data_IF_270730254934
#
_entry.id   IF_270730254934
#
_cell.length_a   1.000
_cell.length_b   1.000
_cell.length_c   1.000
_cell.angle_alpha   90.00
_cell.angle_beta   90.00
_cell.angle_gamma   90.00
#
_symmetry.space_group_name_H-M   'P 1'
#
loop_
_entity.id
_entity.type
_entity.pdbx_description
1 polymer ?
#
# COMPACT_ATOMS: atom_id res chain seq x y z
N UNK A 1 -16.26 -31.98 14.27
CA UNK A 1 -15.35 -33.27 13.32
C UNK A 1 -14.11 -33.09 13.36
N UNK A 2 -13.02 -33.17 14.21
CA UNK A 2 -11.66 -32.71 13.72
C UNK A 2 -11.34 -32.96 12.82
N UNK A 3 -10.78 -32.30 11.91
CA UNK A 3 -9.96 -32.77 10.52
C UNK A 3 -8.93 -33.27 10.56
N UNK A 4 -8.63 -35.08 10.60
CA UNK A 4 -7.93 -36.04 10.46
C UNK A 4 -6.26 -35.22 10.49
N UNK A 5 -6.21 -34.11 9.78
CA UNK A 5 -4.76 -33.63 9.19
C UNK A 5 -4.84 -32.48 9.38
N UNK A 6 -3.68 -31.93 10.07
CA UNK A 6 -3.83 -30.38 9.95
C UNK A 6 -3.92 -29.56 8.31
N UNK A 7 -4.29 -28.58 8.46
CA UNK A 7 -4.60 -27.57 6.81
C UNK A 7 -3.36 -26.75 6.68
N UNK A 8 -2.91 -27.77 5.52
CA UNK A 8 -1.45 -27.22 4.73
C UNK A 8 -1.75 -25.91 3.87
N UNK A 9 -0.78 -25.21 4.40
CA UNK A 9 -1.00 -23.46 3.91
C UNK A 9 -0.08 -23.58 2.90
N UNK A 10 -1.06 -22.97 1.96
CA UNK A 10 -0.57 -22.57 0.51
C UNK A 10 0.90 -21.62 0.50
N UNK A 11 1.81 -22.50 -0.39
CA UNK A 11 3.27 -21.20 -0.33
C UNK A 11 3.05 -20.93 -2.01
N UNK A 12 4.03 -19.28 -1.70
CA UNK A 12 4.04 -18.46 -2.82
C UNK A 12 5.71 -18.06 -2.59
N UNK A 13 6.14 -17.77 -4.24
CA UNK A 13 7.16 -16.88 -3.99
C UNK A 13 7.41 -15.50 -4.17
N UNK A 14 8.04 -14.82 -3.91
CA UNK A 14 8.06 -13.01 -3.69
C UNK A 14 9.61 -12.64 -4.49
N UNK A 15 9.43 -11.90 -5.34
CA UNK A 15 10.86 -12.09 -5.73
C UNK A 15 11.63 -12.85 -6.72
N UNK A 16 10.83 -13.77 -7.07
CA UNK A 16 11.17 -15.06 -7.93
C UNK A 16 12.00 -16.11 -6.76
N UNK A 17 12.64 -15.59 -5.58
CA UNK A 17 13.19 -17.27 -5.19
C UNK A 17 13.21 -16.65 -3.50
N UNK A 18 11.99 -15.99 -2.67
CA UNK A 18 12.17 -16.25 -1.40
C UNK A 18 10.67 -16.80 -1.39
N UNK A 19 10.30 -17.86 -0.36
CA UNK A 19 9.08 -18.68 -0.28
C UNK A 19 8.47 -17.90 0.26
N UNK A 20 7.30 -17.54 0.71
CA UNK A 20 6.52 -17.20 1.49
C UNK A 20 4.99 -17.87 1.91
N UNK A 21 4.30 -18.26 3.06
CA UNK A 21 2.89 -18.91 2.96
C UNK A 21 1.91 -17.76 2.41
N UNK A 22 0.94 -18.20 1.41
CA UNK A 22 0.05 -17.14 0.75
C UNK A 22 -0.82 -15.86 1.44
N UNK A 23 -0.34 -16.61 2.94
CA UNK A 23 -1.43 -15.79 4.43
C UNK A 23 0.20 -14.84 4.95
N UNK A 24 0.10 -13.65 5.22
CA UNK A 24 1.72 -13.06 5.73
C UNK A 24 0.53 -12.95 7.64
N UNK A 25 0.92 -12.65 8.08
CA UNK A 25 0.89 -11.87 9.56
C UNK A 25 0.88 -10.78 9.79
N UNK A 26 0.19 -9.57 9.51
CA UNK A 26 0.37 -8.44 9.43
C UNK A 26 0.23 -7.94 11.48
N UNK A 27 0.86 -7.39 11.71
CA UNK A 27 1.64 -6.91 12.93
C UNK A 27 1.37 -5.17 13.22
N UNK A 28 0.56 -4.40 12.44
CA UNK A 28 -0.23 -3.43 12.70
C UNK A 28 -1.13 -3.25 13.88
N UNK A 29 -1.52 -4.23 14.61
CA UNK A 29 -1.83 -3.83 15.34
C UNK A 29 -1.59 -3.64 16.98
N UNK A 30 -0.10 -4.14 17.10
CA UNK A 30 0.95 -3.26 17.77
C UNK A 30 1.46 -2.00 17.57
N UNK A 31 0.32 -1.17 16.58
CA UNK A 31 0.86 0.14 16.45
C UNK A 31 0.03 1.12 17.15
N UNK A 32 -0.59 0.65 17.68
CA UNK A 32 -1.65 1.05 18.88
C UNK A 32 -1.97 1.08 20.29
N UNK A 33 -1.09 1.24 21.49
CA UNK A 33 -0.74 1.21 22.78
C UNK A 33 0.75 1.81 23.42
N UNK A 34 0.56 2.88 22.86
CA UNK A 34 1.85 3.84 23.88
C UNK A 34 1.63 3.89 25.14
N UNK A 35 0.65 3.13 25.67
CA UNK A 35 0.16 3.50 27.65
C UNK A 35 -0.35 2.34 28.33
N UNK A 36 0.08 1.10 27.57
CA UNK A 36 0.51 -0.26 27.94
C UNK A 36 1.78 -1.09 27.45
N UNK A 37 2.33 -1.74 28.38
CA UNK A 37 3.61 -2.28 27.81
C UNK A 37 3.26 -3.90 27.05
N UNK A 38 3.66 -3.57 25.79
CA UNK A 38 3.00 -5.14 25.46
C UNK A 38 4.02 -6.25 25.67
N UNK A 39 3.24 -7.26 26.45
CA UNK A 39 3.68 -8.67 26.29
C UNK A 39 4.74 -9.19 25.50
N UNK A 40 5.84 -9.20 25.81
CA UNK A 40 6.50 -9.35 24.10
C UNK A 40 6.64 -10.69 24.57
N UNK A 41 6.83 -11.46 25.98
CA UNK A 41 6.96 -12.75 25.90
C UNK A 41 5.54 -13.52 25.59
N UNK A 42 4.31 -13.00 25.96
CA UNK A 42 3.11 -13.40 25.48
C UNK A 42 3.15 -13.36 23.89
N UNK A 43 3.84 -12.33 23.00
CA UNK A 43 3.93 -11.98 21.92
C UNK A 43 5.10 -13.03 20.94
N UNK A 44 5.56 -13.42 21.66
CA UNK A 44 6.63 -14.45 21.22
C UNK A 44 5.79 -15.64 21.10
N UNK A 45 5.66 -16.25 22.42
CA UNK A 45 4.48 -17.21 22.20
C UNK A 45 3.44 -17.26 21.27
N UNK A 46 2.36 -16.64 20.93
CA UNK A 46 1.73 -16.67 19.98
C UNK A 46 2.42 -16.71 18.31
N UNK A 47 3.50 -15.91 18.57
CA UNK A 47 3.66 -16.52 17.06
C UNK A 47 5.07 -17.49 16.95
N UNK A 48 4.74 -18.50 18.25
CA UNK A 48 5.39 -19.87 18.27
C UNK A 48 4.42 -20.52 17.55
N UNK A 49 3.14 -20.03 18.21
CA UNK A 49 1.95 -21.29 17.80
C UNK A 49 1.31 -20.78 16.22
N UNK A 50 1.63 -19.61 15.61
CA UNK A 50 1.52 -19.24 14.10
C UNK A 50 2.43 -20.19 13.34
N UNK A 51 3.54 -19.86 13.31
CA UNK A 51 4.89 -20.47 12.99
C UNK A 51 4.34 -22.39 13.01
N UNK A 52 3.97 -22.89 14.09
CA UNK A 52 3.53 -24.33 14.06
C UNK A 52 2.50 -24.32 13.09
N UNK A 53 1.36 -23.43 12.88
CA UNK A 53 0.37 -23.95 12.04
C UNK A 53 0.67 -23.47 10.49
N UNK A 54 2.18 -23.16 10.34
CA UNK A 54 2.69 -22.50 8.91
C UNK A 54 2.66 -21.43 8.12
N UNK A 55 2.07 -20.28 9.31
CA UNK A 55 2.15 -18.76 9.35
C UNK A 55 3.11 -18.39 9.61
N UNK A 56 4.61 -18.42 9.05
CA UNK A 56 5.89 -18.30 9.15
C UNK A 56 6.58 -16.48 8.70
N UNK A 57 5.77 -16.25 7.67
CA UNK A 57 6.18 -14.86 7.75
C UNK A 57 5.15 -13.58 8.04
N UNK A 58 5.70 -12.74 8.58
CA UNK A 58 5.32 -11.48 9.16
C UNK A 58 5.94 -10.15 8.49
N UNK A 59 4.20 -9.23 8.44
CA UNK A 59 4.71 -7.69 7.89
C UNK A 59 4.34 -6.71 9.10
N UNK A 60 5.75 -6.00 8.97
CA UNK A 60 5.58 -4.94 10.10
C UNK A 60 5.75 -3.71 9.45
N UNK A 61 6.29 -2.47 10.09
CA UNK A 61 7.06 -1.51 9.30
C UNK A 61 7.11 -0.93 10.33
N UNK A 62 7.94 0.57 10.34
CA UNK A 62 8.86 1.60 10.98
C UNK A 62 7.89 2.07 12.18
N UNK A 63 6.78 2.75 11.58
CA UNK A 63 6.10 2.93 12.62
C UNK A 63 4.81 2.31 13.24
N UNK A 64 4.61 0.42 13.42
CA UNK A 64 4.37 0.00 13.97
C UNK A 64 4.97 -0.12 15.17
N UNK A 65 5.00 0.66 16.31
CA UNK A 65 5.67 0.78 17.58
C UNK A 65 6.62 -0.30 17.60
N UNK A 66 6.40 -1.27 18.44
CA UNK A 66 7.63 -2.54 19.12
C UNK A 66 7.41 -3.77 18.45
N UNK A 67 6.62 -3.75 17.03
CA UNK A 67 6.46 -4.70 15.98
C UNK A 67 8.09 -5.46 15.72
N UNK A 68 8.72 -4.77 15.16
CA UNK A 68 10.51 -5.15 15.08
C UNK A 68 10.79 -5.65 15.90
N UNK A 69 10.94 -5.08 17.63
CA UNK A 69 11.45 -5.58 18.28
C UNK A 69 10.85 -7.03 18.83
N UNK A 70 9.60 -7.16 19.09
CA UNK A 70 9.07 -8.18 18.86
C UNK A 70 9.84 -9.54 18.24
N UNK A 71 9.84 -9.20 17.02
CA UNK A 71 10.49 -9.83 16.43
C UNK A 71 11.79 -10.64 16.34
N UNK A 72 12.71 -9.39 16.87
CA UNK A 72 13.87 -9.34 17.33
C UNK A 72 14.08 -10.07 18.37
N UNK A 73 13.11 -10.05 19.36
CA UNK A 73 13.03 -11.15 20.69
C UNK A 73 13.03 -12.73 20.47
N UNK A 74 11.88 -12.60 19.59
CA UNK A 74 11.38 -13.91 18.76
C UNK A 74 12.80 -14.87 18.35
N UNK A 75 13.68 -14.16 17.36
CA UNK A 75 14.91 -14.69 16.85
C UNK A 75 15.96 -14.99 18.04
N UNK A 76 15.64 -14.14 19.19
CA UNK A 76 17.01 -14.49 20.14
C UNK A 76 16.33 -15.64 21.17
N UNK A 77 15.35 -15.86 20.97
CA UNK A 77 14.23 -16.53 21.81
C UNK A 77 14.30 -18.16 21.49
N UNK A 78 13.59 -18.28 20.09
CA UNK A 78 13.16 -19.24 19.59
C UNK A 78 14.44 -19.91 18.21
N UNK A 79 14.24 -21.22 18.01
CA UNK A 79 15.07 -22.08 17.04
C UNK A 79 14.04 -21.76 15.75
N UNK A 80 13.04 -21.21 15.38
CA UNK A 80 12.49 -21.08 14.02
C UNK A 80 12.82 -20.40 13.41
N UNK A 81 12.67 -20.51 12.11
CA UNK A 81 13.18 -19.59 11.06
C UNK A 81 12.09 -19.04 10.36
N UNK A 82 11.93 -17.78 11.21
CA UNK A 82 11.03 -16.50 10.82
C UNK A 82 11.51 -15.76 9.60
N UNK A 83 10.21 -15.83 8.64
CA UNK A 83 10.39 -14.78 7.57
C UNK A 83 10.15 -13.25 8.06
N UNK A 84 10.65 -12.00 7.99
CA UNK A 84 10.11 -10.53 8.31
C UNK A 84 10.00 -9.89 7.20
N UNK A 85 8.75 -9.37 7.24
CA UNK A 85 8.66 -8.02 6.44
C UNK A 85 8.69 -6.67 6.90
N UNK A 86 9.37 -5.96 6.73
CA UNK A 86 9.17 -4.26 7.44
C UNK A 86 8.73 -3.39 5.79
N UNK A 87 8.91 -1.98 6.93
CA UNK A 87 8.53 -0.87 5.60
C UNK A 87 9.56 0.01 6.25
N UNK A 88 9.63 0.95 5.46
CA UNK A 88 10.22 2.52 5.75
C UNK A 88 8.95 3.16 4.90
N UNK A 89 8.37 3.65 6.06
CA UNK A 89 7.52 5.26 5.75
C UNK A 89 8.23 6.38 6.22
N UNK A 90 9.01 7.21 5.16
CA UNK A 90 9.60 8.29 5.64
C UNK A 90 8.24 9.18 5.64
N UNK A 91 8.59 10.69 6.03
CA UNK A 91 8.00 11.94 5.56
C UNK A 91 7.71 12.34 4.60
N UNK A 92 6.42 12.42 4.19
CA UNK A 92 5.80 12.87 2.84
C UNK A 92 6.95 13.16 1.81
N UNK A 93 7.19 14.38 2.15
CA UNK A 93 8.48 15.02 0.95
C UNK A 93 9.92 15.23 1.82
N UNK A 94 10.43 15.80 1.02
CA UNK A 94 12.09 16.49 1.44
C UNK A 94 13.24 15.53 2.06
N UNK A 95 13.12 14.30 2.50
CA UNK A 95 13.75 13.47 2.89
C UNK A 95 14.63 12.46 1.95
N UNK A 96 15.59 12.65 1.33
CA UNK A 96 16.76 12.44 0.05
C UNK A 96 17.55 12.06 0.77
N UNK A 97 18.01 11.73 1.28
CA UNK A 97 19.67 11.43 2.20
C UNK A 97 19.58 10.47 2.12
N UNK A 98 21.47 9.66 1.82
CA UNK A 98 21.44 8.34 1.70
C UNK A 98 21.91 8.08 2.76
N UNK A 99 22.30 8.89 4.19
CA UNK A 99 22.57 8.07 5.42
C UNK A 99 21.29 8.42 5.94
N UNK A 100 20.38 8.97 6.12
CA UNK A 100 19.00 8.61 6.23
C UNK A 100 18.44 7.48 6.14
N UNK A 101 18.13 7.27 4.76
CA UNK A 101 17.99 5.86 4.32
C UNK A 101 18.86 4.66 5.00
N UNK A 102 19.57 5.28 4.85
CA UNK A 102 20.92 3.70 5.69
C UNK A 102 20.56 3.43 6.89
N UNK A 103 20.23 4.79 8.10
CA UNK A 103 19.94 4.84 9.47
C UNK A 103 18.46 4.16 9.64
N UNK A 104 17.90 4.24 8.80
CA UNK A 104 16.16 3.04 8.85
C UNK A 104 16.69 1.90 8.54
N UNK A 105 17.14 1.82 7.69
CA UNK A 105 17.49 0.43 7.67
C UNK A 105 18.29 -0.45 8.47
N UNK A 106 19.55 0.26 8.47
CA UNK A 106 20.44 -0.44 10.31
C UNK A 106 19.21 -0.37 11.45
N UNK A 107 18.50 0.46 11.54
CA UNK A 107 17.63 0.50 12.25
C UNK A 107 16.96 -0.68 12.72
N UNK A 108 16.20 -1.00 11.51
CA UNK A 108 15.23 -2.16 11.08
C UNK A 108 15.99 -3.38 11.07
N UNK A 109 17.22 -4.14 10.77
CA UNK A 109 18.15 -4.80 10.80
C UNK A 109 18.74 -4.93 12.92
N UNK A 110 18.64 -4.01 13.37
CA UNK A 110 19.31 -3.72 14.95
C UNK A 110 18.00 -4.43 15.51
N UNK A 111 16.73 -4.19 14.98
CA UNK A 111 15.49 -4.23 16.18
C UNK A 111 14.99 -5.66 16.15
N UNK A 112 14.98 -6.30 14.52
CA UNK A 112 14.61 -7.40 14.21
C UNK A 112 15.78 -8.07 14.54
N UNK A 113 16.89 -8.33 14.88
CA UNK A 113 18.25 -9.00 15.36
C UNK A 113 18.73 -9.75 13.79
N UNK A 114 18.76 -8.89 12.72
CA UNK A 114 19.18 -10.07 11.73
C UNK A 114 19.98 -8.92 10.85
N UNK A 115 20.93 -9.74 9.44
CA UNK A 115 21.67 -9.07 9.36
C UNK A 115 21.41 -8.71 7.41
N UNK A 116 20.47 -9.50 7.37
CA UNK A 116 19.57 -8.81 5.98
C UNK A 116 17.99 -8.75 5.99
N UNK A 117 17.12 -7.59 5.80
CA UNK A 117 16.05 -7.30 5.64
C UNK A 117 15.66 -8.32 4.22
N UNK A 118 14.51 -9.22 4.37
CA UNK A 118 13.89 -10.18 3.30
C UNK A 118 13.03 -9.25 2.50
N UNK A 119 12.33 -8.04 2.65
CA UNK A 119 11.50 -7.50 1.84
C UNK A 119 11.41 -6.21 2.49
N UNK A 120 12.05 -5.12 2.35
CA UNK A 120 12.18 -4.01 2.29
C UNK A 120 10.68 -3.52 1.80
N UNK A 121 9.33 -2.51 2.06
CA UNK A 121 8.81 -1.88 1.15
C UNK A 121 8.74 -0.37 1.80
N UNK A 122 8.38 0.03 0.35
CA UNK A 122 8.50 1.48 0.57
C UNK A 122 6.98 2.51 -0.32
N UNK A 123 6.75 2.94 0.74
CA UNK A 123 5.46 4.02 0.64
C UNK A 123 5.61 5.18 -0.08
N UNK A 124 5.28 5.36 -1.59
CA UNK A 124 5.56 6.42 -1.87
C UNK A 124 4.09 7.59 -1.64
N UNK A 125 4.29 8.83 -0.72
CA UNK A 125 3.35 9.74 -0.66
C UNK A 125 2.69 10.72 -1.80
N UNK A 126 3.78 11.01 -2.21
CA UNK A 126 3.13 12.46 -3.00
C UNK A 126 3.61 11.85 -4.78
N UNK A 127 3.26 11.45 -5.76
CA UNK A 127 4.26 10.79 -7.04
C UNK A 127 4.72 12.42 -7.68
N UNK A 128 3.91 13.59 -7.54
CA UNK A 128 4.46 14.99 -8.02
C UNK A 128 5.76 15.45 -7.03
N UNK A 129 6.38 14.45 -6.16
CA UNK A 129 7.24 14.57 -5.29
C UNK A 129 8.36 14.03 -5.95
N UNK A 130 9.58 14.53 -5.63
CA UNK A 130 10.97 13.55 -6.22
C UNK A 130 11.30 12.83 -5.36
N UNK A 131 11.38 12.93 -3.75
CA UNK A 131 12.15 12.34 -2.97
C UNK A 131 12.16 10.62 -3.29
N UNK A 132 10.97 9.77 -3.71
CA UNK A 132 10.65 8.74 -4.18
C UNK A 132 11.69 8.01 -4.81
N UNK A 133 11.91 8.69 -5.48
CA UNK A 133 13.20 8.54 -7.03
C UNK A 133 14.42 8.29 -6.30
N UNK A 134 15.03 9.59 -5.42
CA UNK A 134 16.68 9.28 -4.40
C UNK A 134 16.39 8.33 -3.94
N UNK A 135 15.31 7.90 -3.10
CA UNK A 135 15.21 6.81 -1.75
C UNK A 135 15.19 5.40 -2.56
N UNK A 136 14.55 5.41 -3.08
CA UNK A 136 14.17 3.53 -4.59
C UNK A 136 15.71 4.17 -4.95
N UNK A 137 16.23 4.59 -5.19
CA UNK A 137 17.82 4.63 -5.23
C UNK A 137 18.73 4.11 -4.41
N UNK A 138 18.22 5.08 -3.02
CA UNK A 138 19.23 4.57 -1.61
C UNK A 138 18.67 2.98 -1.46
N UNK A 139 17.83 2.26 -1.60
CA UNK A 139 17.07 1.29 -1.46
C UNK A 139 17.73 0.36 -1.84
N UNK A 140 17.97 0.42 -3.55
CA UNK A 140 18.81 -0.16 -4.31
C UNK A 140 20.63 -0.35 -4.10
N UNK A 141 20.88 1.02 -4.05
CA UNK A 141 22.53 0.62 -3.34
C UNK A 141 22.06 -0.13 -2.36
N UNK A 142 21.58 0.32 -0.79
CA UNK A 142 21.25 -1.00 -0.24
C UNK A 142 21.27 -2.46 -0.16
N UNK A 143 20.43 -2.37 -1.06
CA UNK A 143 20.24 -4.13 -1.69
C UNK A 143 21.94 -4.59 -2.46
N UNK A 144 22.20 -3.88 -3.49
CA UNK A 144 23.47 -4.34 -3.55
C UNK A 144 24.47 -4.32 -2.62
N UNK A 145 24.83 -3.78 -1.42
CA UNK A 145 25.38 -4.14 -0.08
C UNK A 145 25.42 -5.19 0.61
N UNK A 146 24.20 -5.74 -0.08
CA UNK A 146 23.72 -7.29 0.53
C UNK A 146 22.40 -6.75 2.16
N UNK A 147 22.42 -5.81 2.52
CA UNK A 147 21.54 -5.67 3.81
C UNK A 147 20.28 -5.59 3.75
N UNK A 148 19.59 -5.60 2.01
CA UNK A 148 18.33 -5.75 1.31
C UNK A 148 18.41 -6.76 1.05
N UNK A 149 17.38 -7.98 0.56
CA UNK A 149 17.38 -8.78 -0.25
C UNK A 149 15.94 -8.49 -1.75
N UNK A 150 14.86 -8.21 -0.99
CA UNK A 150 14.19 -7.90 -1.99
C UNK A 150 13.43 -6.16 -1.97
N UNK A 151 13.28 -5.52 -2.49
CA UNK A 151 12.42 -3.89 -2.65
C UNK A 151 11.36 -4.09 -2.99
N UNK A 152 10.29 -4.15 -2.05
CA UNK A 152 8.76 -3.75 -2.52
C UNK A 152 8.04 -2.45 -2.45
N UNK A 153 6.87 -2.11 -2.71
CA UNK A 153 6.38 -0.98 -2.76
C UNK A 153 5.15 -0.86 -1.94
N UNK A 154 4.57 0.20 -1.56
CA UNK A 154 3.06 0.26 -0.74
C UNK A 154 2.12 1.40 -1.38
N UNK A 155 0.77 0.40 -1.39
CA UNK A 155 -0.37 1.54 -2.49
C UNK A 155 0.29 2.29 -3.66
N UNK A 156 1.04 1.94 -4.54
CA UNK A 156 1.61 2.43 -5.65
C UNK A 156 0.21 1.82 -6.44
N UNK A 157 0.01 2.96 -7.47
CA UNK A 157 -0.61 2.75 -8.85
C UNK A 157 -0.03 1.67 -9.95
N UNK A 158 -0.93 1.42 -10.69
CA UNK A 158 -0.67 0.87 -12.01
C UNK A 158 0.36 1.64 -12.77
N UNK A 159 0.06 3.12 -13.13
CA UNK A 159 0.99 3.90 -14.35
C UNK A 159 2.76 4.33 -13.61
N UNK A 160 2.33 4.19 -12.10
CA UNK A 160 3.73 4.40 -11.39
C UNK A 160 4.27 2.79 -11.20
N UNK A 161 3.93 2.41 -10.87
CA UNK A 161 4.64 0.68 -10.99
C UNK A 161 5.42 0.41 -12.26
N UNK A 162 4.54 0.39 -13.30
CA UNK A 162 4.66 0.71 -14.52
C UNK A 162 6.17 1.64 -15.00
N UNK A 163 5.90 2.78 -14.70
CA UNK A 163 7.14 3.71 -14.44
C UNK A 163 8.39 3.64 -14.09
N UNK A 164 8.32 2.93 -12.75
CA UNK A 164 9.14 2.66 -11.82
C UNK A 164 9.87 1.70 -12.59
N UNK A 165 8.93 0.80 -13.29
CA UNK A 165 9.68 -0.68 -13.74
C UNK A 165 10.79 -0.45 -15.09
N UNK A 166 9.83 0.36 -16.14
CA UNK A 166 10.36 1.23 -16.71
C UNK A 166 11.79 1.39 -16.36
N UNK A 167 11.98 2.39 -15.70
CA UNK A 167 13.43 3.08 -15.40
C UNK A 167 13.61 1.83 -14.52
N UNK A 168 14.11 0.91 -14.63
CA UNK A 168 14.97 -0.23 -14.27
C UNK A 168 14.90 -0.56 -13.00
N UNK A 169 14.06 0.12 -12.03
CA UNK A 169 13.73 -0.68 -10.96
C UNK A 169 13.59 -1.88 -10.52
N UNK A 170 14.02 -3.14 -10.17
CA UNK A 170 13.53 -4.35 -9.35
C UNK A 170 12.39 -4.05 -8.27
N UNK A 171 11.40 -4.54 -8.94
CA UNK A 171 10.08 -4.36 -7.70
C UNK A 171 9.55 -6.02 -7.16
N UNK A 172 9.73 -6.53 -5.97
CA UNK A 172 9.37 -7.81 -5.64
C UNK A 172 7.93 -8.11 -5.42
N UNK A 173 7.11 -6.77 -4.98
CA UNK A 173 5.79 -6.84 -4.84
C UNK A 173 5.75 -5.56 -4.06
N UNK A 174 4.33 -5.63 -4.51
CA UNK A 174 3.42 -3.85 -4.44
C UNK A 174 2.29 -4.30 -3.26
N UNK A 175 2.16 -3.77 -2.19
CA UNK A 175 1.23 -4.32 -1.08
C UNK A 175 -0.06 -3.05 -1.49
N UNK A 176 -1.19 -3.55 -1.20
CA UNK A 176 -2.13 -2.98 -1.70
C UNK A 176 -3.75 -3.32 -0.86
N UNK A 177 -4.60 -2.46 -0.92
CA UNK A 177 -5.83 -2.77 -0.66
C UNK A 177 -6.89 -3.44 -1.23
N UNK A 178 -6.97 -4.96 -0.92
CA UNK A 178 -8.00 -5.34 -1.98
C UNK A 178 -9.06 -6.21 -0.88
N UNK A 179 -10.06 -6.34 -1.70
CA UNK A 179 -11.37 -7.39 -0.85
C UNK A 179 -12.41 -7.48 -1.64
N UNK A 180 -13.47 -8.34 -1.11
CA UNK A 180 -14.44 -8.81 -2.21
C UNK A 180 -15.12 -7.24 -2.53
N UNK A 181 -15.15 -6.28 -2.01
CA UNK A 181 -15.54 -4.94 -2.60
C UNK A 181 -15.16 -4.03 -3.42
N UNK A 182 -13.36 -3.70 -2.18
CA UNK A 182 -12.31 -3.11 -2.87
C UNK A 182 -12.23 -4.03 -4.23
N UNK A 183 -12.43 -3.69 -5.99
CA UNK A 183 -12.73 -4.30 -7.06
C UNK A 183 -10.86 -3.73 -7.54
N UNK A 184 -10.13 -2.48 -7.01
CA UNK A 184 -9.86 -1.51 -7.48
C UNK A 184 -8.94 -2.76 -8.73
N UNK A 185 -8.14 -3.53 -7.89
CA UNK A 185 -7.01 -4.52 -8.22
C UNK A 185 -7.27 -4.79 -9.61
N UNK A 186 -8.76 -5.36 -9.48
CA UNK A 186 -9.27 -6.72 -10.64
C UNK A 186 -10.02 -6.03 -11.92
N UNK A 187 -10.10 -4.58 -11.85
CA UNK A 187 -11.01 -4.05 -12.62
C UNK A 187 -9.98 -2.80 -13.24
N UNK A 188 -9.16 -2.76 -12.67
CA UNK A 188 -8.00 -1.47 -13.26
C UNK A 188 -6.48 -2.37 -13.71
N UNK A 189 -5.96 -1.71 -14.46
CA UNK A 189 -4.77 -2.14 -14.51
C UNK A 189 -4.21 -2.94 -13.35
N UNK A 190 -3.55 -2.66 -12.45
CA UNK A 190 -2.74 -2.80 -11.46
C UNK A 190 -2.34 -4.37 -11.63
N UNK A 191 -3.70 -5.48 -11.61
CA UNK A 191 -3.21 -6.60 -11.68
C UNK A 191 -2.43 -7.50 -12.72
N UNK A 192 -2.60 -6.72 -14.27
CA UNK A 192 -2.12 -6.55 -15.55
C UNK A 192 -0.75 -6.73 -15.30
N UNK A 193 -0.60 -5.18 -15.20
CA UNK A 193 0.89 -4.78 -14.64
C UNK A 193 1.57 -5.72 -13.80
N UNK A 194 1.18 -6.27 -12.55
CA UNK A 194 1.55 -6.81 -11.57
C UNK A 194 2.24 -8.28 -12.33
N UNK A 195 1.26 -9.08 -12.80
CA UNK A 195 1.56 -10.07 -13.57
C UNK A 195 2.79 -9.91 -14.73
N UNK A 196 2.05 -9.22 -15.13
CA UNK A 196 3.72 -9.03 -16.75
C UNK A 196 4.63 -8.55 -16.17
N UNK A 197 4.89 -8.21 -15.30
CA UNK A 197 6.24 -8.12 -14.59
C UNK A 197 6.83 -8.68 -13.40
N UNK A 198 5.94 -9.95 -13.31
CA UNK A 198 6.57 -10.91 -12.24
C UNK A 198 6.72 -9.83 -10.88
N UNK A 199 5.65 -9.21 -10.49
CA UNK A 199 5.66 -8.31 -9.54
C UNK A 199 4.18 -8.83 -8.65
N UNK A 200 4.48 -9.42 -7.25
CA UNK A 200 3.63 -9.89 -6.30
C UNK A 200 2.39 -8.72 -5.54
N UNK A 201 1.53 -9.43 -5.10
CA UNK A 201 0.72 -8.09 -4.86
C UNK A 201 0.30 -8.90 -3.02
N UNK A 202 1.03 -8.26 -2.08
CA UNK A 202 0.32 -8.58 -1.08
C UNK A 202 -0.93 -7.64 -0.72
N UNK A 203 -1.79 -8.83 -0.52
CA UNK A 203 -3.30 -7.93 0.03
C UNK A 203 -3.75 -7.42 1.35
N UNK A 204 -3.57 -6.53 2.02
CA UNK A 204 -3.98 -5.80 2.95
C UNK A 204 -5.58 -5.65 2.77
N UNK A 205 -6.16 -5.50 3.81
CA UNK A 205 -7.65 -5.33 4.05
C UNK A 205 -8.71 -6.00 3.25
N UNK A 206 -8.64 -7.34 3.24
CA UNK A 206 -9.02 -8.69 2.59
C UNK A 206 -10.48 -8.70 3.61
N UNK A 207 -10.25 -8.86 4.78
CA UNK A 207 -11.47 -8.52 5.71
C UNK A 207 -12.63 -7.11 5.97
N UNK A 208 -11.72 -5.81 5.33
CA UNK A 208 -12.32 -4.52 6.13
C UNK A 208 -12.58 -4.61 7.24
N UNK A 209 -10.98 -4.79 7.96
CA UNK A 209 -11.05 -4.67 9.55
C UNK A 209 -12.21 -5.15 10.80
N UNK A 210 -12.78 -6.23 9.98
CA UNK A 210 -13.55 -7.57 10.79
C UNK A 210 -15.10 -6.92 9.92
N UNK A 211 -15.25 -6.05 9.04
CA UNK A 211 -16.64 -6.18 8.61
C UNK A 211 -17.32 -7.51 7.83
N UNK A 212 -16.38 -8.01 7.25
CA UNK A 212 -16.25 -9.26 6.25
C UNK A 212 -16.71 -10.64 7.64
N UNK A 213 -17.31 -10.48 8.60
CA UNK A 213 -17.81 -11.81 9.37
C UNK A 213 -19.47 -11.94 9.49
N UNK A 214 -19.56 -12.85 10.15
CA UNK A 214 -20.90 -13.17 10.70
C UNK A 214 -21.49 -12.09 11.60
N UNK A 215 -20.54 -11.47 12.31
CA UNK A 215 -21.05 -10.51 13.35
C UNK A 215 -21.65 -9.42 13.22
N UNK A 216 -21.75 -8.98 11.65
CA UNK A 216 -22.01 -7.97 10.89
C UNK A 216 -23.58 -8.15 9.75
N UNK A 217 -23.33 -9.32 9.64
CA UNK A 217 -24.57 -10.09 8.60
C UNK A 217 -25.94 -9.77 9.13
N UNK A 218 -26.81 -8.97 8.89
CA UNK A 218 -28.48 -8.62 8.77
C UNK A 218 -27.96 -7.60 10.14
N UNK A 219 -27.09 -7.12 10.79
CA UNK A 219 -27.10 -5.61 10.90
C UNK A 219 -27.09 -4.29 11.03
N UNK A 220 -27.52 -3.19 11.30
CA UNK A 220 -27.81 -1.78 10.77
C UNK A 220 -25.81 -1.38 11.08
N UNK A 221 -25.95 -0.26 9.74
CA UNK A 221 -25.14 0.80 9.94
C UNK A 221 -24.31 1.27 11.45
N UNK A 222 -23.41 0.97 11.83
CA UNK A 222 -22.79 1.40 12.92
C UNK A 222 -23.03 3.25 12.88
N UNK A 223 -23.75 3.52 13.44
CA UNK A 223 -24.12 5.39 13.67
C UNK A 223 -23.17 5.91 14.59
N UNK A 224 -22.23 4.93 15.44
CA UNK A 224 -21.23 5.75 16.24
C UNK A 224 -19.97 5.10 15.84
N UNK A 225 -19.11 6.55 14.76
CA UNK A 225 -17.75 5.88 14.19
C UNK A 225 -16.65 6.35 15.64
N UNK A 226 -16.89 6.77 16.69
CA UNK A 226 -16.24 6.84 17.71
C UNK A 226 -16.05 5.64 18.48
N UNK A 227 -17.39 4.77 18.42
CA UNK A 227 -17.26 3.41 19.14
C UNK A 227 -16.13 2.73 18.14
N UNK A 228 -16.16 2.67 16.84
CA UNK A 228 -15.40 1.61 16.63
C UNK A 228 -13.51 1.78 16.47
N UNK A 229 -13.07 0.74 16.08
CA UNK A 229 -11.55 0.83 16.14
C UNK A 229 -11.07 1.36 15.06
N UNK A 230 -9.75 1.87 14.66
CA UNK A 230 -8.90 2.77 13.89
C UNK A 230 -9.20 1.74 11.97
N UNK A 231 -9.34 0.02 12.31
CA UNK A 231 -9.28 -0.20 11.12
C UNK A 231 -11.10 -0.23 10.32
N UNK A 232 -11.73 -0.30 11.56
CA UNK A 232 -13.32 -0.23 10.80
C UNK A 232 -13.79 1.56 10.55
N UNK A 233 -13.28 1.94 11.51
CA UNK A 233 -13.56 3.66 11.02
C UNK A 233 -12.94 3.76 9.56
N UNK A 234 -11.73 2.93 9.06
CA UNK A 234 -10.90 3.38 7.59
C UNK A 234 -11.74 2.34 6.56
N UNK A 235 -12.50 1.36 7.22
CA UNK A 235 -13.23 0.76 5.97
C UNK A 235 -14.61 0.73 5.79
N UNK A 236 -15.21 1.46 6.73
CA UNK A 236 -16.51 1.50 6.75
C UNK A 236 -16.63 2.81 5.87
N UNK A 237 -15.84 4.04 5.50
CA UNK A 237 -15.32 4.48 4.35
C UNK A 237 -15.61 3.89 3.15
N UNK A 238 -14.85 2.62 2.84
CA UNK A 238 -14.55 1.85 1.69
C UNK A 238 -15.91 1.48 1.34
N UNK A 239 -16.72 1.18 2.45
CA UNK A 239 -18.01 0.08 2.49
C UNK A 239 -19.45 1.85 1.80
N UNK A 240 -19.16 2.74 2.35
CA UNK A 240 -19.94 3.87 1.87
C UNK A 240 -19.68 4.01 0.37
N UNK A 241 -18.03 4.33 -0.03
CA UNK A 241 -17.74 4.53 -1.43
C UNK A 241 -18.13 3.54 -2.36
N UNK A 242 -18.39 2.13 -2.12
CA UNK A 242 -18.90 1.24 -3.48
C UNK A 242 -20.21 0.92 -3.17
N UNK A 243 -20.57 1.72 -2.31
CA UNK A 243 -22.41 1.31 -2.73
C UNK A 243 -23.51 1.52 -1.26
N UNK A 244 -22.66 1.59 -0.44
CA UNK A 244 -23.51 1.91 1.05
C UNK A 244 -23.62 0.47 1.60
N UNK A 245 -24.07 0.55 3.34
CA UNK A 245 -24.50 -0.87 3.73
C UNK A 245 -25.30 -2.16 3.22
N UNK A 246 -26.39 -1.35 2.82
CA UNK A 246 -27.24 -1.95 1.55
C UNK A 246 -26.58 -2.91 0.94
N UNK A 247 -25.84 -2.31 -0.49
CA UNK A 247 -25.17 -3.06 -1.07
C UNK A 247 -24.02 -4.37 -0.98
N UNK A 248 -23.50 -3.73 0.71
CA UNK A 248 -22.89 -4.27 1.33
C UNK A 248 -22.96 -5.62 2.09
N UNK A 249 -24.79 -5.54 2.88
CA UNK A 249 -25.35 -6.53 3.45
C UNK A 249 -25.53 -7.67 2.50
N UNK A 250 -26.20 -7.03 0.88
CA UNK A 250 -26.37 -8.10 -0.11
C UNK A 250 -24.79 -8.65 -0.11
N UNK A 251 -23.62 -8.36 -0.03
CA UNK A 251 -22.25 -9.34 -0.55
C UNK A 251 -22.09 -9.80 0.88
N UNK A 252 -22.04 -9.51 2.06
CA UNK A 252 -22.28 -10.98 3.06
C UNK A 252 -23.14 -11.80 3.18
N UNK A 253 -24.44 -11.61 2.75
CA UNK A 253 -25.54 -12.58 2.36
C UNK A 253 -24.97 -14.14 1.26
N UNK A 254 -24.41 -13.07 -0.03
CA UNK A 254 -24.31 -14.18 -1.21
C UNK A 254 -22.80 -14.93 0.11
N UNK A 255 -21.73 -14.52 0.60
CA UNK A 255 -20.73 -15.00 1.12
C UNK A 255 -21.17 -15.91 2.31
N UNK A 256 -22.22 -15.54 3.07
CA UNK A 256 -22.80 -16.76 4.47
C UNK A 256 -23.17 -17.67 3.54
N UNK A 257 -24.40 -17.71 2.12
CA UNK A 257 -24.38 -18.66 1.98
C UNK A 257 -23.60 -19.67 1.23
N UNK A 258 -22.36 -19.28 0.59
CA UNK A 258 -21.38 -20.20 0.95
C UNK A 258 -20.95 -20.57 1.87
N UNK A 259 -20.52 -19.64 2.43
CA UNK A 259 -19.60 -20.20 3.97
C UNK A 259 -20.54 -21.23 4.56
N UNK A 260 -21.70 -21.25 4.33
CA UNK A 260 -22.74 -22.70 5.15
C UNK A 260 -22.61 -23.86 3.91
N UNK A 261 -22.38 -23.59 3.07
CA UNK A 261 -21.99 -24.92 1.54
C UNK A 261 -20.80 -25.24 1.73
N UNK A 262 -19.77 -24.50 2.46
CA UNK A 262 -18.70 -25.12 2.85
C UNK A 262 -18.06 -25.12 4.34
N UNK A 263 -19.02 -25.33 5.26
CA UNK A 263 -18.69 -25.11 6.57
C UNK A 263 -17.58 -24.68 7.05
N UNK A 264 -17.44 -23.28 6.20
CA UNK A 264 -16.61 -22.02 7.13
C UNK A 264 -17.07 -20.94 7.15
N UNK A 265 -16.34 -19.71 7.57
CA UNK A 265 -17.14 -18.40 8.05
C UNK A 265 -16.94 -17.48 6.62
N UNK A 266 -17.67 -16.62 6.93
CA UNK A 266 -17.34 -15.21 5.92
C UNK A 266 -16.38 -14.94 5.25
N UNK A 267 -15.45 -14.97 6.64
CA UNK A 267 -13.71 -14.53 6.71
C UNK A 267 -13.43 -15.32 5.76
N UNK A 268 -13.04 -16.69 5.84
CA UNK A 268 -12.48 -17.73 5.10
C UNK A 268 -12.52 -17.66 3.53
N UNK A 269 -14.21 -17.65 3.32
CA UNK A 269 -14.59 -17.47 1.97
C UNK A 269 -14.40 -16.05 1.02
N UNK A 270 -13.80 -14.85 1.85
CA UNK A 270 -13.57 -13.99 1.86
C UNK A 270 -11.88 -13.94 1.30
N UNK A 271 -11.32 -14.32 2.53
CA UNK A 271 -10.19 -14.62 2.03
C UNK A 271 -9.66 -15.45 0.91
N UNK A 272 -10.39 -16.69 0.91
CA UNK A 272 -10.26 -17.31 -0.47
C UNK A 272 -10.34 -16.60 -1.72
N UNK A 273 -11.34 -15.79 -1.55
CA UNK A 273 -11.40 -15.19 -2.54
C UNK A 273 -10.76 -14.28 -3.74
N UNK A 274 -9.63 -13.47 -2.56
CA UNK A 274 -8.65 -12.76 -2.74
C UNK A 274 -7.38 -13.93 -3.06
N UNK A 275 -7.60 -14.56 -2.43
CA UNK A 275 -6.46 -15.49 -2.56
C UNK A 275 -6.69 -16.38 -4.62
N UNK A 276 -7.32 -16.25 -4.95
CA UNK A 276 -7.73 -16.99 -5.86
C UNK A 276 -7.37 -15.81 -7.17
N UNK A 277 -7.06 -14.26 -6.49
CA UNK A 277 -7.07 -13.26 -7.70
C UNK A 277 -5.34 -13.59 -8.40
N UNK A 278 -4.86 -14.01 -9.37
CA UNK A 278 -3.84 -14.82 -9.90
C UNK A 278 -2.59 -13.80 -9.83
N UNK A 279 -3.31 -12.26 -9.58
CA UNK A 279 -1.91 -11.08 -9.01
C UNK A 279 -1.58 -11.41 -7.72
N UNK A 280 -2.27 -11.88 -6.73
CA UNK A 280 -2.38 -11.54 -5.10
C UNK A 280 -1.36 -12.94 -5.16
N UNK A 281 -0.37 -12.67 -4.44
CA UNK A 281 1.08 -13.32 -4.10
C UNK A 281 0.32 -14.42 -2.84
N UNK A 282 0.19 -13.45 -1.52
CA UNK A 282 -0.51 -13.32 -0.16
C UNK A 282 -1.43 -12.65 0.10
N UNK A 283 -2.34 -12.90 0.97
CA UNK A 283 -2.79 -11.69 2.00
C UNK A 283 -2.04 -11.49 3.28
N UNK A 284 -2.58 -10.06 3.91
CA UNK A 284 -1.88 -9.55 4.97
C UNK A 284 -3.49 -9.64 5.88
N UNK A 285 -3.31 -10.76 7.28
CA UNK A 285 -4.40 -10.87 8.34
C UNK A 285 -3.55 -9.99 9.58
N UNK A 286 -4.38 -9.32 10.37
CA UNK A 286 -4.46 -8.95 11.76
C UNK A 286 -4.01 -9.89 12.71
N UNK A 287 -2.83 -10.02 13.12
CA UNK A 287 -2.29 -11.09 14.39
C UNK A 287 -2.12 -10.11 15.68
N UNK A 288 -3.19 -10.24 16.54
CA UNK A 288 -2.90 -9.18 17.50
C UNK A 288 -1.84 -9.59 18.73
N UNK A 289 -1.71 -10.30 18.01
CA UNK A 289 -0.39 -11.52 19.32
C UNK A 289 -0.31 -11.40 21.20
N UNK A 290 -1.88 -11.02 21.30
CA UNK A 290 -2.19 -11.40 22.49
C UNK A 290 -3.18 -12.68 22.77
N UNK A 291 -3.38 -12.94 23.89
CA UNK A 291 -3.79 -14.30 24.60
C UNK A 291 -5.38 -14.35 24.10
N UNK A 292 -5.27 -15.61 23.22
CA UNK A 292 -6.92 -15.68 22.53
C UNK A 292 -7.08 -15.10 21.05
N UNK A 293 -5.72 -14.84 20.13
CA UNK A 293 -5.85 -14.54 19.56
C UNK A 293 -5.39 -16.25 18.25
N UNK A 294 -4.84 -17.43 18.82
CA UNK A 294 -5.38 -18.63 18.23
C UNK A 294 -6.20 -18.93 17.95
N UNK A 295 -7.89 -18.37 18.22
CA UNK A 295 -9.06 -18.76 18.08
C UNK A 295 -9.64 -18.29 16.97
N UNK A 296 -8.86 -17.57 16.53
CA UNK A 296 -8.98 -16.62 14.61
C UNK A 296 -8.04 -17.41 14.15
N UNK A 297 -6.98 -18.32 14.54
CA UNK A 297 -5.86 -18.97 13.50
C UNK A 297 -6.34 -19.83 12.92
N UNK A 298 -7.22 -20.77 13.87
CA UNK A 298 -8.11 -21.79 12.74
C UNK A 298 -9.23 -21.33 12.05
N UNK A 299 -10.01 -19.89 12.21
CA UNK A 299 -10.51 -19.73 11.30
C UNK A 299 -9.81 -19.44 10.00
N UNK A 300 -9.11 -18.56 10.23
CA UNK A 300 -7.76 -18.02 9.07
C UNK A 300 -7.61 -19.03 7.93
N UNK A 301 -6.83 -20.10 8.92
CA UNK A 301 -6.80 -21.26 8.21
C UNK A 301 -7.98 -22.23 7.19
N UNK A 302 -8.72 -22.07 7.46
CA UNK A 302 -10.12 -22.52 6.82
C UNK A 302 -10.06 -21.98 5.44
N UNK A 303 -9.30 -20.72 4.91
CA UNK A 303 -9.38 -20.12 3.99
C UNK A 303 -8.46 -21.23 2.49
N UNK A 304 -7.68 -22.06 3.37
CA UNK A 304 -6.71 -23.14 2.49
C UNK A 304 -7.61 -24.35 2.62
N UNK A 305 -8.81 -24.46 3.40
CA UNK A 305 -9.39 -25.95 2.85
C UNK A 305 -10.51 -26.57 2.14
N UNK A 306 -10.59 -25.41 1.81
CA UNK A 306 -12.06 -25.10 0.10
C UNK A 306 -11.15 -24.50 -1.04
N UNK A 307 -12.53 -24.79 -2.21
CA UNK A 307 -12.35 -24.39 -3.22
C UNK A 307 -13.45 -23.73 -3.51
N UNK A 308 -13.44 -22.29 -4.00
CA UNK A 308 -14.25 -21.48 -4.63
C UNK A 308 -15.07 -22.27 -6.10
N UNK A 309 -16.16 -22.88 -5.66
CA UNK A 309 -16.76 -23.47 -7.42
C UNK A 309 -17.46 -22.33 -8.23
N UNK A 310 -17.23 -22.31 -9.45
CA UNK A 310 -18.01 -21.16 -10.40
C UNK A 310 -19.10 -20.77 -9.94
N UNK A 311 -20.39 -21.67 -9.38
CA UNK A 311 -21.58 -20.73 -8.72
C UNK A 311 -21.25 -20.17 -7.44
N UNK A 312 -20.18 -20.44 -6.79
CA UNK A 312 -19.81 -19.23 -5.67
C UNK A 312 -19.18 -18.35 -5.82
N UNK A 313 -18.86 -17.80 -6.94
CA UNK A 313 -17.60 -16.95 -7.87
C UNK A 313 -19.10 -16.29 -8.74
N UNK A 314 -19.79 -17.08 -9.33
CA UNK A 314 -21.65 -16.20 -9.88
C UNK A 314 -22.23 -15.38 -8.75
N UNK A 315 -22.10 -16.26 -7.78
CA UNK A 315 -23.14 -15.42 -6.75
C UNK A 315 -22.53 -14.29 -6.22
N UNK A 316 -20.95 -14.41 -6.08
CA UNK A 316 -19.91 -13.33 -5.54
C UNK A 316 -20.57 -12.07 -6.47
N UNK A 317 -20.56 -12.50 -7.73
CA UNK A 317 -20.12 -11.43 -8.83
C UNK A 317 -21.81 -10.85 -9.19
N UNK A 318 -22.52 -11.86 -8.91
CA UNK A 318 -24.40 -11.22 -8.67
C UNK A 318 -24.48 -10.28 -7.36
N UNK A 319 -23.77 -11.12 -6.29
CA UNK A 319 -24.13 -9.41 -5.32
C UNK A 319 -23.48 -8.56 -5.36
N UNK A 320 -22.13 -8.47 -6.08
CA UNK A 320 -21.33 -7.67 -6.42
C UNK A 320 -21.70 -6.44 -7.58
N UNK A 321 -22.84 -6.50 -8.31
CA UNK A 321 -23.77 -6.13 -9.04
C UNK A 321 -24.34 -4.01 -8.48
N UNK A 322 -24.72 -4.41 -6.82
CA UNK A 322 -25.39 -3.52 -6.36
C UNK A 322 -24.12 -2.82 -5.80
N UNK A 323 -22.56 -3.59 -6.27
CA UNK A 323 -21.95 -2.16 -5.62
C UNK A 323 -21.22 -0.81 -6.81
N UNK A 324 -21.08 -0.06 -6.56
CA UNK A 324 -20.74 1.05 -6.99
C UNK A 324 -18.67 0.98 -6.88
N UNK A 325 -18.22 1.04 -7.89
CA UNK A 325 -16.64 1.05 -8.01
C UNK A 325 -16.40 2.10 -7.15
N UNK A 326 -15.04 2.07 -6.47
CA UNK A 326 -14.61 2.82 -5.56
C UNK A 326 -13.71 3.63 -6.52
N UNK A 327 -13.38 4.84 -6.74
CA UNK A 327 -12.94 5.68 -8.20
C UNK A 327 -11.40 5.65 -7.87
N UNK A 328 -10.73 5.88 -9.00
CA UNK A 328 -9.27 5.57 -8.46
C UNK A 328 -8.83 4.31 -9.18
N UNK A 329 -7.35 4.62 -8.62
CA UNK A 329 -6.33 3.09 -8.52
C UNK A 329 -6.26 2.89 -7.21
N UNK A 330 -5.76 0.92 -7.32
CA UNK A 330 -5.35 1.13 -6.03
C UNK A 330 -4.01 2.03 -5.30
N UNK A 331 -4.46 2.80 -3.58
CA UNK A 331 -3.55 3.61 -3.09
C UNK A 331 -4.12 4.74 -3.41
N UNK A 332 -4.97 5.18 -4.11
CA UNK A 332 -5.23 6.56 -4.32
C UNK A 332 -6.20 7.19 -3.27
N UNK A 333 -6.46 6.17 -2.44
CA UNK A 333 -7.28 5.99 -0.76
C UNK A 333 -6.37 6.94 0.16
N UNK A 334 -4.88 7.06 -0.60
CA UNK A 334 -3.91 8.05 -0.09
C UNK A 334 -3.91 8.97 -0.12
N UNK A 335 -4.02 9.49 -1.89
CA UNK A 335 -3.71 10.53 -2.53
C UNK A 335 -4.46 11.55 -3.35
N UNK A 336 -6.23 10.44 -3.43
CA UNK A 336 -6.61 11.53 -4.26
C UNK A 336 -8.31 11.53 -3.15
N UNK A 337 -9.13 12.19 -3.12
CA UNK A 337 -10.44 12.34 -2.75
C UNK A 337 -11.38 11.13 -3.61
N UNK A 338 -12.19 10.32 -2.77
CA UNK A 338 -12.21 10.70 -1.19
C UNK A 338 -11.30 9.55 -0.71
N UNK A 339 -10.92 10.10 0.52
CA UNK A 339 -9.38 9.60 1.22
C UNK A 339 -10.21 8.59 2.34
N UNK A 340 -9.95 7.30 1.71
CA UNK A 340 -10.13 6.08 2.60
C UNK A 340 -9.39 5.77 3.59
N UNK A 341 -8.82 6.75 4.37
CA UNK A 341 -8.06 6.76 5.14
C UNK A 341 -8.60 6.65 6.99
N UNK A 342 -8.19 5.66 7.85
CA UNK A 342 -9.01 5.57 8.90
C UNK A 342 -8.83 7.24 9.67
N UNK A 343 -8.11 8.20 9.21
CA UNK A 343 -8.13 9.62 10.17
C UNK A 343 -9.35 10.44 9.10
N UNK A 344 -9.60 9.80 7.74
CA UNK A 344 -10.38 10.29 6.86
C UNK A 344 -9.42 11.41 6.17
N UNK A 345 -10.30 12.59 5.57
CA UNK A 345 -10.01 13.87 4.66
C UNK A 345 -9.30 14.45 5.84
N UNK A 346 -7.79 14.49 5.78
CA UNK A 346 -7.33 15.46 6.47
C UNK A 346 -6.24 16.86 5.93
N UNK A 347 -6.77 16.87 5.04
CA UNK A 347 -6.64 18.23 3.98
C UNK A 347 -6.55 19.69 4.92
N UNK A 348 -6.81 19.59 6.01
CA UNK A 348 -6.32 20.97 7.20
C UNK A 348 -4.92 20.43 7.09
N UNK A 349 -4.10 19.81 6.98
CA UNK A 349 -2.99 19.96 7.17
C UNK A 349 -2.02 20.26 6.09
N UNK A 350 -2.53 20.81 4.89
CA UNK A 350 -1.57 21.44 3.90
C UNK A 350 -1.38 22.73 4.69
N UNK A 351 -0.02 22.89 4.19
CA UNK A 351 0.81 23.70 5.45
C UNK A 351 0.16 25.82 4.86
N UNK A 352 -0.15 25.84 5.93
CA UNK A 352 -1.02 27.20 5.78
C UNK A 352 0.17 28.47 5.11
N UNK A 353 1.46 28.68 5.57
CA UNK A 353 1.85 29.36 6.14
C UNK A 353 2.60 29.51 4.41
N UNK A 354 2.71 28.36 3.34
CA UNK A 354 2.80 28.43 1.92
C UNK A 354 2.02 29.34 1.41
N UNK A 355 0.55 29.03 1.63
CA UNK A 355 -0.48 29.32 0.69
C UNK A 355 -1.04 31.15 1.11
N UNK A 356 -0.40 31.69 2.48
CA UNK A 356 -0.66 33.11 2.64
C UNK A 356 0.60 33.77 2.10
N UNK A 357 1.54 33.44 1.74
CA UNK A 357 2.49 34.28 0.96
C UNK A 357 2.22 34.26 -0.33
N UNK A 358 1.92 33.43 -0.93
CA UNK A 358 1.38 32.84 -2.19
C UNK A 358 0.27 33.59 -2.83
N UNK A 359 -0.79 33.63 -1.48
CA UNK A 359 -2.10 34.45 -2.13
C UNK A 359 -1.80 36.30 -1.89
N UNK A 360 -0.99 36.52 -1.06
CA UNK A 360 -0.57 38.03 -0.68
C UNK A 360 -0.01 38.75 -2.17
N UNK A 361 1.04 37.46 -2.59
CA UNK A 361 1.87 37.64 -4.08
C UNK A 361 1.52 38.12 -5.21
N UNK A 362 0.01 37.46 -5.31
CA UNK A 362 -0.73 37.33 -6.38
C UNK A 362 -1.97 38.47 -6.29
N UNK A 363 -2.31 38.60 -4.91
CA UNK A 363 -3.15 39.60 -4.82
C UNK A 363 -1.77 41.32 -5.05
N UNK A 364 -0.97 41.11 -4.70
CA UNK A 364 -0.06 42.54 -5.39
C UNK A 364 0.12 42.23 -7.14
N UNK A 365 -0.12 41.54 -7.77
CA UNK A 365 -0.29 41.26 -9.26
C UNK A 365 1.34 41.07 -9.46
N UNK A 366 1.99 40.31 -8.34
CA UNK A 366 3.45 40.32 -8.48
C UNK A 366 3.87 38.88 -9.42
N UNK A 367 5.05 38.76 -10.70
CA UNK A 367 5.07 38.06 -11.28
C UNK A 367 5.79 36.57 -9.90
N UNK A 368 5.44 35.23 -10.28
CA UNK A 368 6.12 34.40 -8.83
C UNK A 368 6.59 33.67 -10.11
N UNK A 369 7.85 32.94 -9.80
CA UNK A 369 8.44 31.97 -10.41
C UNK A 369 8.90 30.42 -9.81
N UNK A 370 8.77 29.44 -10.38
CA UNK A 370 9.00 28.16 -9.90
C UNK A 370 10.24 27.46 -10.59
N UNK A 371 10.88 27.36 -10.16
CA UNK A 371 12.49 26.59 -10.75
C UNK A 371 12.17 24.64 -10.67
N UNK A 372 12.40 24.05 -11.44
CA UNK A 372 12.30 22.87 -10.89
C UNK A 372 13.42 22.13 -10.43
N UNK A 373 14.23 22.89 -10.43
CA UNK A 373 16.16 22.61 -10.25
C UNK A 373 16.75 21.32 -11.47
N UNK A 374 15.54 21.22 -12.18
CA UNK A 374 16.43 20.57 -13.39
C UNK A 374 17.74 21.62 -13.88
N UNK A 375 18.78 20.53 -14.15
CA UNK A 375 20.25 20.71 -14.94
C UNK A 375 19.82 21.39 -16.10
N UNK A 376 18.67 21.48 -16.84
CA UNK A 376 18.70 22.14 -18.00
C UNK A 376 17.88 23.52 -18.41
N UNK A 377 17.43 24.08 -17.09
CA UNK A 377 16.76 25.21 -16.92
C UNK A 377 17.79 26.67 -16.50
N UNK A 378 19.41 26.50 -15.30
CA UNK A 378 20.10 27.18 -16.26
C UNK A 378 20.96 27.42 -17.67
N UNK A 379 20.46 26.44 -18.23
CA UNK A 379 21.43 25.93 -19.65
C UNK A 379 20.42 26.58 -20.98
N UNK A 380 19.25 26.30 -20.80
CA UNK A 380 18.56 27.10 -21.52
C UNK A 380 17.44 28.14 -21.34
N UNK A 381 17.55 28.99 -20.19
CA UNK A 381 17.26 30.27 -19.50
C UNK A 381 15.88 30.05 -19.50
N UNK A 382 15.14 29.21 -18.36
CA UNK A 382 13.90 29.39 -18.30
C UNK A 382 13.27 28.78 -16.68
N UNK A 383 12.75 28.93 -16.34
CA UNK A 383 11.93 27.89 -15.18
C UNK A 383 10.96 27.10 -15.04
N UNK A 384 10.11 26.29 -14.30
CA UNK A 384 9.36 25.55 -15.07
C UNK A 384 8.28 25.89 -15.20
N UNK A 385 7.90 27.15 -13.96
CA UNK A 385 6.44 27.04 -14.15
C UNK A 385 6.41 29.16 -13.98
N UNK A 386 5.46 29.95 -14.27
CA UNK A 386 5.33 31.29 -13.75
C UNK A 386 3.95 31.23 -13.40
N UNK A 387 3.94 32.38 -12.28
CA UNK A 387 2.34 33.05 -11.93
C UNK A 387 2.47 34.21 -11.96
N UNK A 388 1.75 34.35 -12.73
CA UNK A 388 1.31 36.23 -13.54
C UNK A 388 -0.39 36.25 -12.70
N UNK A 389 -0.59 37.43 -11.84
CA UNK A 389 -1.70 36.84 -11.34
C UNK A 389 -3.01 35.67 -11.07
N UNK A 390 -3.71 35.53 -12.16
CA UNK A 390 -5.09 33.88 -11.78
C UNK A 390 -4.31 33.07 -13.09
N UNK A 391 -3.33 33.53 -14.08
CA UNK A 391 -2.74 31.90 -14.83
C UNK A 391 -1.65 31.85 -14.32
N UNK A 392 -1.16 30.56 -15.06
CA UNK A 392 -0.19 29.77 -14.35
C UNK A 392 0.23 28.95 -15.98
N UNK A 393 1.83 29.66 -16.16
CA UNK A 393 2.17 29.09 -17.36
C UNK A 393 3.23 28.26 -17.08
N UNK A 394 3.30 26.73 -17.77
CA UNK A 394 3.93 25.90 -17.48
C UNK A 394 4.89 25.59 -18.60
N UNK A 395 6.25 25.41 -18.46
CA UNK A 395 7.30 25.14 -19.51
C UNK A 395 7.24 23.60 -20.01
N UNK A 396 7.25 23.92 -21.50
CA UNK A 396 7.38 21.79 -21.59
C UNK A 396 8.74 21.34 -21.19
N UNK A 397 8.32 20.28 -20.69
CA UNK A 397 9.21 18.97 -19.81
C UNK A 397 9.65 18.07 -20.84
N UNK A 398 10.55 17.34 -20.50
CA UNK A 398 10.96 15.54 -20.38
C UNK A 398 10.75 14.81 -19.64
N UNK A 399 10.99 13.63 -19.25
CA UNK A 399 10.86 12.93 -18.42
C UNK A 399 12.59 12.65 -17.44
N UNK A 400 13.39 13.81 -17.90
CA UNK A 400 14.53 14.21 -17.20
C UNK A 400 14.70 13.20 -15.65
N UNK A 401 15.55 12.84 -15.08
CA UNK A 401 15.48 12.22 -13.43
C UNK A 401 16.17 12.83 -12.88
N UNK A 402 15.46 13.23 -11.64
CA UNK A 402 16.15 14.05 -10.27
C UNK A 402 17.32 13.95 -9.97
N UNK A 403 17.86 12.47 -10.18
CA UNK A 403 19.03 11.61 -10.00
C UNK A 403 19.94 10.60 -11.45
N UNK A 404 20.51 11.85 -12.22
CA UNK A 404 20.81 11.82 -13.76
C UNK A 404 22.26 10.62 -13.32
N UNK A 405 23.01 10.79 -12.27
CA UNK A 405 24.07 9.77 -11.69
C UNK A 405 23.89 8.51 -12.11
N UNK A 406 22.12 8.26 -11.62
CA UNK A 406 22.56 6.72 -11.45
C UNK A 406 21.09 6.29 -12.64
N UNK A 407 20.46 7.41 -13.35
CA UNK A 407 19.22 7.07 -13.73
C UNK A 407 18.56 8.88 -14.82
N UNK A 408 19.23 8.40 -16.26
CA UNK A 408 19.12 9.31 -17.19
C UNK A 408 17.80 9.99 -17.21
N UNK A 409 16.57 8.94 -17.43
CA UNK A 409 15.54 9.32 -18.29
C UNK A 409 14.57 8.29 -17.30
N UNK A 410 13.38 9.02 -16.76
CA UNK A 410 12.26 8.54 -16.02
C UNK A 410 11.49 7.48 -17.14
N UNK A 411 10.81 6.26 -17.42
CA UNK A 411 10.41 5.39 -17.60
C UNK A 411 10.87 5.03 -18.99
N UNK A 412 12.88 5.11 -18.99
CA UNK A 412 13.19 4.42 -20.04
C UNK A 412 12.84 4.80 -21.38
N UNK A 413 12.75 3.86 -22.45
CA UNK A 413 11.87 3.60 -23.55
C UNK A 413 10.69 3.79 -23.61
N UNK A 414 9.80 3.93 -22.81
CA UNK A 414 8.23 3.97 -22.46
C UNK A 414 7.47 5.39 -22.80
N UNK A 415 7.12 5.51 -23.80
CA UNK A 415 6.23 7.09 -24.29
C UNK A 415 5.27 6.96 -23.24
N UNK A 416 4.49 5.69 -22.61
CA UNK A 416 3.77 5.84 -21.69
C UNK A 416 4.09 6.24 -20.67
N UNK A 417 5.57 5.81 -20.02
CA UNK A 417 5.95 6.11 -18.48
C UNK A 417 6.60 7.12 -18.52
N UNK A 418 7.18 8.26 -19.74
CA UNK A 418 7.38 8.95 -19.87
C UNK A 418 6.24 10.33 -19.58
N UNK A 419 5.18 9.90 -20.46
CA UNK A 419 4.36 11.06 -20.48
C UNK A 419 3.47 10.66 -18.77
N UNK A 420 3.51 9.61 -17.80
CA UNK A 420 3.41 9.79 -16.19
C UNK A 420 4.50 10.95 -15.94
N UNK A 421 5.82 10.86 -15.96
CA UNK A 421 6.50 11.22 -15.35
C UNK A 421 6.78 12.76 -15.63
N UNK A 422 6.10 13.26 -16.84
CA UNK A 422 6.03 14.12 -17.42
C UNK A 422 4.61 14.94 -16.59
N UNK A 423 3.87 14.50 -16.47
CA UNK A 423 2.82 14.42 -15.75
C UNK A 423 2.62 15.02 -14.39
N UNK A 424 3.41 14.60 -13.48
CA UNK A 424 4.00 15.01 -12.51
C UNK A 424 5.17 15.57 -12.29
N UNK A 425 5.65 15.87 -12.78
CA UNK A 425 6.49 17.10 -13.05
C UNK A 425 5.82 18.44 -13.32
N UNK A 426 4.58 18.35 -14.04
CA UNK A 426 3.89 19.15 -14.76
C UNK A 426 2.96 19.43 -13.34
N UNK A 427 2.34 18.65 -12.53
CA UNK A 427 1.77 18.91 -11.28
C UNK A 427 2.49 19.34 -10.42
N UNK A 428 3.57 19.35 -10.04
CA UNK A 428 4.79 19.48 -8.87
C UNK A 428 4.49 21.34 -9.56
N UNK A 429 4.58 21.49 -10.63
CA UNK A 429 4.95 23.10 -10.95
C UNK A 429 3.64 23.43 -10.28
N UNK A 430 2.91 22.81 -11.06
CA UNK A 430 1.39 23.68 -10.50
C UNK A 430 0.80 24.21 -8.89
N UNK A 431 1.37 22.78 -8.20
CA UNK A 431 1.23 22.53 -7.23
C UNK A 431 1.90 24.44 -6.38
N UNK A 432 3.15 24.23 -6.57
CA UNK A 432 4.22 25.12 -6.30
C UNK A 432 3.87 26.23 -6.23
N UNK A 433 3.21 26.65 -7.04
CA UNK A 433 2.22 28.14 -7.50
C UNK A 433 1.03 28.05 -6.95
N UNK A 434 0.10 27.04 -6.48
CA UNK A 434 -1.14 27.06 -5.82
C UNK A 434 -1.89 26.79 -6.19
N UNK A 435 -1.42 26.01 -7.90
CA UNK A 435 -2.59 25.82 -8.91
C UNK A 435 -2.51 24.23 -8.26
N UNK A 436 -3.88 23.33 -9.45
CA UNK A 436 -4.24 21.73 -9.48
C UNK A 436 -4.50 22.07 -10.90
N UNK A 437 -4.33 20.39 -10.70
CA UNK A 437 -5.23 20.04 -12.52
C UNK A 437 -6.47 20.16 -12.44
N UNK A 438 -7.09 20.66 -11.41
CA UNK A 438 -8.74 20.77 -11.70
C UNK A 438 -8.77 22.35 -12.27
N UNK A 439 -7.27 23.06 -12.48
CA UNK A 439 -7.55 24.66 -13.16
C UNK A 439 -6.44 24.82 -14.46
N UNK A 440 -6.63 23.48 -15.05
CA UNK A 440 -5.72 23.15 -16.44
C UNK A 440 -7.01 23.47 -17.52
N UNK A 441 -6.92 24.57 -18.02
CA UNK A 441 -7.67 24.70 -19.07
C UNK A 441 -7.19 24.36 -20.58
N UNK A 442 -6.05 23.84 -21.00
CA UNK A 442 -5.57 23.46 -21.51
C UNK A 442 -4.16 22.95 -21.64
N UNK A 443 -3.91 21.55 -22.30
CA UNK A 443 -2.27 20.94 -22.51
C UNK A 443 -1.97 20.58 -23.62
N UNK A 444 -1.04 20.87 -24.22
CA UNK A 444 -0.42 20.43 -25.40
C UNK A 444 1.30 19.30 -25.02
N UNK A 445 0.70 17.86 -24.99
CA UNK A 445 2.02 16.93 -25.09
C UNK A 445 2.71 16.69 -26.29
N UNK A 446 3.62 16.66 -26.85
CA UNK A 446 4.30 15.97 -27.84
C UNK A 446 5.06 14.68 -27.02
N UNK A 447 4.83 13.56 -27.60
CA UNK A 447 5.73 12.40 -27.34
C UNK A 447 6.04 11.65 -28.22
N UNK A 448 7.85 12.19 -28.40
CA UNK A 448 8.51 11.84 -29.60
C UNK A 448 8.68 10.85 -29.58
N UNK A 449 9.16 9.05 -29.94
CA UNK A 449 9.71 8.10 -30.14
C UNK A 449 10.37 7.66 -30.52
#
# INVERSE_FOLDING_TARGET
MIPSSPIEVERTRIGGITEIPRMVSGLWQLAGGHDESIDVGGAVKEMEFLMDAGLDCFDMADHYGDAELVVGRFRATSSMNITALTKWCPPENGLKSFEQAEQAVDRALRRMGQDRITLMQYHIWDYSDDTYWHNLSHLRTLQSQGKIQHTGLTNVDAAHLELLIDSGFTIATNQVSCSVIDRRLVRGRLASVCTSNGVGVLAYGTLLGGFLSEKWLGKPEPEDMDSLNWSLRKYLRFIRVAGGWDAFQGVLDALSNIARRHDVSIAAVSTRYVLDIQAVSAVIVGSRLSAGSSKYTASNLAAFSIKLSDDDYALIREAQQALSDIPGDCGDEYRRPPYLTAAGDLSHHVSKTQSEELEKTVAAGTRIEYSSGSEWEPIAGYCRAVRTGDTIFVSGTTANSPIPATLRVLGGKSAGSQTVAILDITIRALKALGGSLSDVQGSWMVVSM
#
